data_IF_272796873262
#
_entry.id   IF_272796873262
#
_cell.length_a   1.000
_cell.length_b   1.000
_cell.length_c   1.000
_cell.angle_alpha   90.00
_cell.angle_beta   90.00
_cell.angle_gamma   90.00
#
_symmetry.space_group_name_H-M   'P 1'
#
loop_
_entity.id
_entity.type
_entity.pdbx_description
1 polymer ?
#
# COMPACT_ATOMS: atom_id res chain seq x y z
N UNK A 1 -13.34 24.85 -5.77
CA UNK A 1 -13.03 23.95 -4.36
C UNK A 1 -13.41 22.18 -4.34
N UNK A 2 -14.42 21.56 -5.08
CA UNK A 2 -14.99 20.30 -4.94
C UNK A 2 -13.80 19.17 -5.74
N UNK A 3 -13.73 20.03 -6.92
CA UNK A 3 -12.41 18.67 -7.77
C UNK A 3 -11.14 18.78 -6.99
N UNK A 4 -10.95 19.90 -6.42
CA UNK A 4 -9.53 19.80 -5.48
C UNK A 4 -9.82 19.13 -4.50
N UNK A 5 -10.85 19.28 -3.84
CA UNK A 5 -11.01 18.51 -2.66
C UNK A 5 -11.10 17.06 -2.64
N UNK A 6 -11.99 17.02 -3.60
CA UNK A 6 -12.40 15.49 -3.88
C UNK A 6 -11.29 14.40 -4.18
N UNK A 7 -10.29 15.34 -4.79
CA UNK A 7 -9.04 14.53 -5.45
C UNK A 7 -8.07 14.65 -4.45
N UNK A 8 -8.61 15.28 -3.30
CA UNK A 8 -7.09 15.29 -2.03
C UNK A 8 -7.94 13.95 -0.99
N UNK A 9 -8.94 13.78 -1.07
CA UNK A 9 -10.40 13.00 -0.35
C UNK A 9 -10.48 11.44 -0.40
N UNK A 10 -10.23 11.58 -1.74
CA UNK A 10 -11.01 10.23 -2.44
C UNK A 10 -9.20 9.17 -1.89
N UNK A 11 -8.00 9.72 -2.61
CA UNK A 11 -7.11 8.80 -1.83
C UNK A 11 -6.74 8.50 -0.29
N UNK A 12 -7.71 9.24 0.39
CA UNK A 12 -8.13 9.08 1.95
C UNK A 12 -8.93 8.45 2.14
N UNK A 13 -10.20 7.81 1.89
CA UNK A 13 -11.39 7.07 1.75
C UNK A 13 -11.13 5.98 0.97
N UNK A 14 -9.81 5.60 0.34
CA UNK A 14 -9.66 4.51 -0.02
C UNK A 14 -9.05 3.56 0.86
N UNK A 15 -10.24 2.13 1.12
CA UNK A 15 -10.32 1.50 2.52
C UNK A 15 -9.02 0.64 3.20
N UNK A 16 -7.82 0.86 2.01
CA UNK A 16 -6.95 1.06 2.19
C UNK A 16 -5.88 1.01 3.63
N UNK A 17 -6.82 2.21 4.25
CA UNK A 17 -6.86 1.90 5.55
C UNK A 17 -6.93 1.52 7.18
N UNK A 18 -8.32 0.52 6.48
CA UNK A 18 -8.40 -0.94 7.31
C UNK A 18 -7.81 -2.18 7.00
N UNK A 19 -7.33 -1.92 5.87
CA UNK A 19 -6.31 -3.26 5.67
C UNK A 19 -5.22 -4.03 6.47
N UNK A 20 -4.68 -2.41 6.82
CA UNK A 20 -3.44 -2.86 7.76
C UNK A 20 -3.39 -3.08 9.37
N UNK A 21 -4.56 -2.71 9.83
CA UNK A 21 -4.93 -2.41 11.06
C UNK A 21 -5.45 -3.76 11.89
N UNK A 22 -6.28 -4.46 10.77
CA UNK A 22 -7.51 -5.69 10.95
C UNK A 22 -6.49 -6.63 10.74
N UNK A 23 -5.36 -6.53 11.37
CA UNK A 23 -4.52 -8.42 10.40
C UNK A 23 -4.65 -8.76 11.81
N UNK A 24 -4.81 -8.34 13.04
CA UNK A 24 -4.05 -9.06 14.54
C UNK A 24 -5.16 -9.28 15.09
N UNK A 25 -6.60 -9.02 15.20
CA UNK A 25 -7.39 -9.44 16.39
C UNK A 25 -9.21 -9.49 15.93
N UNK A 26 -9.49 -9.95 14.84
CA UNK A 26 -10.91 -10.62 14.73
C UNK A 26 -11.28 -11.22 13.62
N UNK A 27 -12.13 -12.52 14.06
CA UNK A 27 -12.76 -13.01 12.85
C UNK A 27 -14.24 -12.43 12.93
N UNK A 28 -15.14 -12.82 12.03
CA UNK A 28 -14.91 -13.17 10.80
C UNK A 28 -14.65 -11.94 9.83
N UNK A 29 -13.95 -11.62 9.27
CA UNK A 29 -13.61 -10.85 7.47
C UNK A 29 -12.94 -11.45 6.54
N UNK A 30 -13.92 -12.97 5.82
CA UNK A 30 -12.59 -12.99 4.93
C UNK A 30 -13.70 -12.19 3.49
N UNK A 31 -15.02 -11.86 3.93
CA UNK A 31 -16.54 -11.73 2.65
C UNK A 31 -15.85 -9.84 2.64
N UNK A 32 -15.36 -9.13 3.55
CA UNK A 32 -15.00 -8.21 2.93
C UNK A 32 -13.96 -7.31 2.41
N UNK A 33 -12.42 -8.48 2.81
CA UNK A 33 -11.83 -8.19 2.29
C UNK A 33 -11.43 -7.87 0.41
N UNK A 34 -12.42 -8.36 -0.03
CA UNK A 34 -12.60 -8.41 -1.40
C UNK A 34 -13.20 -6.98 -1.79
N UNK A 35 -14.19 -6.79 -0.65
CA UNK A 35 -15.55 -5.87 -0.89
C UNK A 35 -14.57 -4.31 -1.00
N UNK A 36 -13.54 -4.03 0.16
CA UNK A 36 -12.63 -3.21 0.35
C UNK A 36 -11.39 -3.34 -1.04
N UNK A 37 -11.19 -4.48 -1.65
CA UNK A 37 -10.09 -4.46 -2.69
C UNK A 37 -10.68 -3.70 -3.80
N UNK A 38 -12.36 -3.80 -4.21
CA UNK A 38 -13.11 -3.57 -5.02
C UNK A 38 -13.70 -1.51 -4.71
N UNK A 39 -13.63 -1.80 -3.55
CA UNK A 39 -14.05 -0.24 -3.21
C UNK A 39 -12.87 0.68 -3.51
N UNK A 40 -11.63 -0.37 -2.88
CA UNK A 40 -10.35 0.56 -3.34
C UNK A 40 -9.68 0.72 -4.95
N UNK A 41 -10.14 0.08 -5.73
CA UNK A 41 -10.20 0.06 -7.11
C UNK A 41 -11.04 1.30 -7.84
N UNK A 42 -12.54 1.08 -7.39
CA UNK A 42 -13.37 2.43 -7.77
C UNK A 42 -13.22 3.31 -7.42
N UNK A 43 -12.39 3.91 -5.97
CA UNK A 43 -12.17 5.28 -5.77
C UNK A 43 -10.68 5.39 -6.57
N UNK A 44 -9.86 4.43 -6.54
CA UNK A 44 -8.62 4.77 -7.49
C UNK A 44 -9.15 5.06 -8.88
N UNK A 45 -9.95 4.67 -9.78
CA UNK A 45 -10.41 5.02 -11.08
C UNK A 45 -11.58 6.30 -10.47
N UNK A 46 -11.70 6.19 -9.92
CA UNK A 46 -12.58 7.60 -9.82
C UNK A 46 -11.41 8.94 -9.66
N UNK A 47 -10.30 8.65 -8.69
CA UNK A 47 -8.75 9.60 -8.85
C UNK A 47 -8.37 9.66 -10.07
N UNK A 48 -8.46 8.75 -10.45
CA UNK A 48 -7.78 8.98 -12.23
C UNK A 48 -8.66 9.49 -12.94
N UNK A 49 -10.09 9.18 -13.14
CA UNK A 49 -10.69 10.32 -14.25
C UNK A 49 -10.74 12.00 -13.52
N UNK A 50 -10.95 12.40 -12.34
CA UNK A 50 -10.66 13.40 -12.25
C UNK A 50 -9.24 14.06 -11.88
N UNK A 51 -7.85 13.29 -11.92
CA UNK A 51 -7.10 13.73 -12.58
C UNK A 51 -6.57 14.13 -14.09
N UNK A 52 -7.45 13.31 -15.06
CA UNK A 52 -7.31 13.36 -16.31
C UNK A 52 -8.02 14.43 -16.38
N UNK A 53 -9.37 14.77 -15.82
CA UNK A 53 -9.75 15.95 -16.41
C UNK A 53 -9.87 17.27 -15.56
N UNK A 54 -8.67 17.34 -14.88
CA UNK A 54 -7.64 18.17 -14.47
C UNK A 54 -7.63 19.49 -15.72
N UNK A 55 -6.86 19.34 -17.16
CA UNK A 55 -6.99 20.37 -17.88
C UNK A 55 -7.88 20.91 -18.40
N UNK A 56 -9.15 19.95 -18.33
CA UNK A 56 -10.39 20.55 -19.30
C UNK A 56 -10.82 21.39 -18.07
N UNK A 57 -10.67 21.90 -17.03
CA UNK A 57 -11.27 22.31 -15.70
C UNK A 57 -10.86 24.31 -16.54
N UNK A 58 -12.11 25.04 -16.34
CA UNK A 58 -12.14 26.33 -16.72
C UNK A 58 -10.98 27.01 -15.96
N UNK A 59 -10.86 26.44 -14.71
CA UNK A 59 -9.81 27.03 -13.64
C UNK A 59 -8.48 27.01 -13.97
N UNK A 60 -8.22 25.86 -14.38
CA UNK A 60 -6.95 25.11 -15.06
C UNK A 60 -6.21 26.25 -16.14
N UNK A 61 -7.65 26.67 -17.36
CA UNK A 61 -7.16 27.58 -18.65
C UNK A 61 -6.60 28.97 -17.90
N UNK A 62 -7.25 29.35 -17.11
CA UNK A 62 -7.35 30.69 -16.55
C UNK A 62 -6.04 30.89 -16.13
N UNK A 63 -5.53 29.98 -15.51
CA UNK A 63 -4.21 30.13 -14.44
C UNK A 63 -3.33 29.95 -15.74
N UNK A 64 -3.30 28.93 -16.78
CA UNK A 64 -2.57 28.81 -17.77
C UNK A 64 -2.15 30.06 -18.51
N UNK A 65 -3.73 30.99 -18.61
CA UNK A 65 -3.55 31.89 -19.54
C UNK A 65 -2.53 33.02 -18.87
N UNK A 66 -2.61 33.31 -17.50
CA UNK A 66 -2.00 34.24 -16.51
C UNK A 66 -0.81 34.31 -16.74
N UNK A 67 -0.47 32.59 -16.36
CA UNK A 67 1.35 32.00 -16.16
C UNK A 67 1.54 32.92 -17.91
N UNK A 68 1.19 32.29 -18.99
CA UNK A 68 1.56 32.89 -20.12
C UNK A 68 1.78 34.57 -20.33
N UNK A 69 0.65 35.00 -19.73
CA UNK A 69 0.87 36.62 -19.37
C UNK A 69 2.00 37.20 -18.68
N UNK A 70 2.15 36.78 -18.00
CA UNK A 70 3.13 36.76 -16.72
C UNK A 70 4.31 36.42 -17.13
N UNK A 71 4.87 35.97 -18.31
CA UNK A 71 5.92 35.19 -18.80
C UNK A 71 6.18 35.98 -19.91
N UNK A 72 5.46 37.06 -20.84
CA UNK A 72 5.52 37.61 -21.85
C UNK A 72 5.69 38.98 -21.11
N UNK A 73 5.26 39.22 -19.69
CA UNK A 73 6.06 40.57 -19.27
C UNK A 73 7.05 40.41 -18.74
N UNK A 74 8.02 39.46 -18.57
CA UNK A 74 9.62 39.34 -18.11
C UNK A 74 10.12 38.60 -19.21
N UNK A 75 9.28 39.06 -20.32
CA UNK A 75 10.42 38.66 -21.64
C UNK A 75 11.08 37.20 -21.08
N UNK A 76 10.85 35.88 -20.57
CA UNK A 76 11.26 34.70 -20.50
C UNK A 76 10.89 33.85 -21.81
N UNK A 77 11.88 33.76 -22.66
CA UNK A 77 11.60 33.31 -23.85
C UNK A 77 11.24 31.50 -23.77
N UNK A 78 12.11 30.77 -23.01
CA UNK A 78 12.16 29.37 -22.17
C UNK A 78 11.64 29.57 -20.83
N UNK A 79 10.66 28.72 -20.48
CA UNK A 79 9.78 28.28 -19.15
C UNK A 79 9.92 26.81 -19.27
N UNK A 80 11.07 26.07 -19.49
CA UNK A 80 10.98 24.74 -19.43
C UNK A 80 11.87 24.55 -17.98
N UNK A 81 11.36 23.67 -17.25
CA UNK A 81 12.25 22.99 -15.84
C UNK A 81 12.02 21.82 -16.04
N UNK A 82 13.45 21.33 -16.71
CA UNK A 82 13.71 19.55 -16.72
C UNK A 82 13.54 18.97 -15.11
N UNK A 83 13.42 19.07 -14.06
CA UNK A 83 13.37 18.33 -13.17
C UNK A 83 11.47 18.17 -12.88
N UNK A 84 11.19 19.40 -13.10
CA UNK A 84 9.59 19.64 -12.64
C UNK A 84 8.91 18.27 -14.03
N UNK A 85 9.29 18.52 -14.90
CA UNK A 85 8.86 17.80 -16.07
C UNK A 85 9.27 16.01 -15.87
N UNK A 86 10.57 15.88 -15.41
CA UNK A 86 10.94 14.25 -14.81
C UNK A 86 10.10 13.96 -13.97
N UNK A 87 9.81 15.09 -12.62
CA UNK A 87 9.22 14.34 -11.52
C UNK A 87 7.47 14.27 -12.00
N UNK A 88 6.59 14.77 -12.94
CA UNK A 88 5.45 15.17 -13.53
C UNK A 88 5.23 13.22 -14.01
N UNK A 89 5.90 13.28 -15.14
CA UNK A 89 6.21 11.48 -15.86
C UNK A 89 6.63 10.62 -15.27
N UNK A 90 7.01 10.77 -14.53
CA UNK A 90 7.53 9.95 -13.30
C UNK A 90 6.39 9.58 -12.51
N UNK A 91 5.68 10.65 -12.24
CA UNK A 91 4.75 10.71 -11.18
C UNK A 91 3.39 9.82 -11.79
N UNK A 92 3.36 10.41 -12.98
CA UNK A 92 2.14 9.84 -13.63
C UNK A 92 2.63 8.43 -13.95
N UNK A 93 3.19 7.86 -14.23
CA UNK A 93 3.94 6.76 -15.13
C UNK A 93 3.35 5.79 -14.06
N UNK A 94 3.87 6.00 -12.37
CA UNK A 94 3.75 5.20 -11.38
C UNK A 94 2.32 4.88 -11.13
N UNK A 95 1.43 6.13 -11.63
CA UNK A 95 -0.18 5.69 -10.81
C UNK A 95 -0.64 4.97 -12.00
N UNK A 96 -0.61 5.06 -13.16
CA UNK A 96 -0.87 4.26 -14.29
C UNK A 96 -0.56 2.87 -13.86
N UNK A 97 0.67 2.39 -13.80
CA UNK A 97 1.09 1.18 -13.39
C UNK A 97 0.64 0.66 -11.78
N UNK A 98 -0.09 1.37 -10.77
CA UNK A 98 -0.40 1.37 -10.01
C UNK A 98 -1.85 0.84 -10.11
N UNK A 99 -2.71 1.68 -10.77
CA UNK A 99 -3.84 1.44 -11.02
C UNK A 99 -4.21 -0.09 -12.02
N UNK A 100 -3.03 -0.26 -13.17
CA UNK A 100 -3.05 -1.49 -13.75
C UNK A 100 -3.04 -2.58 -12.91
N UNK A 101 -2.41 -2.57 -11.68
CA UNK A 101 -2.06 -3.80 -10.62
C UNK A 101 -3.24 -3.87 -10.02
N UNK A 102 -4.07 -3.14 -9.53
CA UNK A 102 -5.32 -2.76 -9.29
C UNK A 102 -6.54 -3.14 -9.67
N UNK A 103 -6.40 -3.31 -10.65
CA UNK A 103 -7.20 -3.58 -11.91
C UNK A 103 -7.39 -5.15 -12.44
N UNK A 104 -5.84 -6.12 -12.04
CA UNK A 104 -5.86 -7.12 -12.39
C UNK A 104 -6.30 -8.12 -10.79
N UNK A 105 -6.03 -7.05 -10.01
CA UNK A 105 -6.26 -7.67 -8.89
C UNK A 105 -7.70 -7.89 -8.50
N UNK A 106 -8.82 -6.42 -9.37
CA UNK A 106 -10.39 -6.51 -8.86
C UNK A 106 -11.15 -7.48 -10.04
N UNK A 107 -10.35 -7.71 -11.30
CA UNK A 107 -10.65 -8.77 -12.17
C UNK A 107 -10.77 -10.06 -11.92
N UNK A 108 -9.03 -10.51 -10.97
CA UNK A 108 -8.93 -11.64 -10.12
C UNK A 108 -10.06 -12.12 -8.72
N UNK A 109 -10.43 -11.20 -8.65
CA UNK A 109 -11.57 -11.27 -7.26
C UNK A 109 -12.80 -11.44 -7.82
N UNK A 110 -13.01 -11.16 -8.98
CA UNK A 110 -14.35 -11.49 -9.50
C UNK A 110 -15.02 -13.14 -9.43
N UNK A 111 -16.22 -13.54 -8.90
CA UNK A 111 -16.12 -15.51 -8.75
C UNK A 111 -15.80 -15.67 -9.87
N UNK A 112 -16.61 -14.90 -11.61
CA UNK A 112 -16.38 -15.60 -12.56
C UNK A 112 -15.03 -16.06 -12.64
N UNK A 113 -13.76 -15.68 -12.15
CA UNK A 113 -12.67 -15.92 -12.40
C UNK A 113 -11.93 -16.57 -11.31
N UNK A 114 -12.12 -15.99 -10.42
CA UNK A 114 -11.57 -16.60 -9.42
C UNK A 114 -12.19 -18.34 -9.07
N UNK A 115 -12.90 -18.99 -9.19
CA UNK A 115 -13.22 -20.32 -9.28
C UNK A 115 -12.78 -20.80 -10.38
N UNK A 116 -12.17 -20.32 -11.03
CA UNK A 116 -11.20 -20.69 -12.45
C UNK A 116 -9.83 -21.02 -11.97
N UNK A 117 -9.06 -20.41 -10.38
CA UNK A 117 -8.11 -20.58 -10.25
C UNK A 117 -8.08 -21.12 -9.24
N UNK A 118 -6.70 -21.87 -8.97
CA UNK A 118 -6.18 -22.72 -7.89
C UNK A 118 -6.23 -21.71 -6.71
N UNK A 119 -6.54 -22.32 -5.40
CA UNK A 119 -6.08 -21.34 -4.11
C UNK A 119 -4.74 -20.69 -4.39
N UNK A 120 -3.58 -21.66 -4.19
CA UNK A 120 -2.20 -21.31 -4.85
C UNK A 120 -2.23 -20.08 -5.36
N UNK A 121 -2.48 -20.10 -6.46
CA UNK A 121 -2.54 -19.36 -7.65
C UNK A 121 -3.27 -17.83 -7.48
N UNK A 122 -4.71 -17.92 -6.97
CA UNK A 122 -4.90 -16.69 -6.56
C UNK A 122 -4.64 -16.01 -5.32
N UNK A 123 -3.67 -17.21 -4.35
CA UNK A 123 -2.95 -16.13 -3.34
C UNK A 123 -1.91 -15.36 -3.45
N UNK A 124 -1.37 -16.47 -4.59
CA UNK A 124 -0.18 -15.40 -5.30
C UNK A 124 -0.61 -14.13 -5.91
N UNK A 125 -1.40 -14.30 -7.07
CA UNK A 125 -1.95 -12.94 -7.34
C UNK A 125 -2.19 -11.92 -6.27
N UNK A 126 -3.15 -12.45 -5.33
CA UNK A 126 -3.51 -11.76 -4.68
C UNK A 126 -2.49 -10.63 -3.74
N UNK A 127 -1.63 -11.76 -3.17
CA UNK A 127 -0.61 -11.16 -2.06
C UNK A 127 0.52 -10.41 -3.09
N UNK A 128 1.17 -11.29 -4.20
CA UNK A 128 2.42 -10.39 -4.84
C UNK A 128 2.01 -9.39 -5.19
N UNK A 129 0.91 -9.22 -6.07
CA UNK A 129 0.52 -7.95 -7.05
C UNK A 129 -0.14 -7.17 -6.08
N UNK A 130 -0.72 -7.17 -4.97
CA UNK A 130 -1.31 -6.58 -3.79
C UNK A 130 0.01 -5.72 -3.15
N UNK A 131 1.01 -6.31 -3.00
CA UNK A 131 2.03 -5.53 -2.36
C UNK A 131 2.98 -4.77 -3.49
N UNK A 132 2.49 -5.24 -4.82
CA UNK A 132 3.60 -4.39 -5.87
C UNK A 132 2.17 -3.11 -5.82
N UNK A 133 1.22 -2.88 -6.04
CA UNK A 133 0.11 -2.28 -6.38
C UNK A 133 0.86 -1.11 -5.07
N UNK A 134 0.46 -1.55 -3.94
CA UNK A 134 0.57 -0.78 -2.78
C UNK A 134 2.25 -0.20 -2.64
N UNK A 135 3.42 -1.00 -3.23
CA UNK A 135 4.77 -0.26 -3.48
C UNK A 135 4.56 1.02 -4.60
N UNK A 136 3.74 0.80 -5.34
CA UNK A 136 4.25 1.64 -6.80
C UNK A 136 3.31 2.52 -6.73
N UNK A 137 1.93 2.27 -5.96
CA UNK A 137 0.88 3.58 -5.33
C UNK A 137 1.64 4.68 -4.08
N UNK A 138 2.07 3.95 -3.48
CA UNK A 138 3.27 4.89 -2.00
C UNK A 138 4.08 5.19 -3.24
N UNK A 139 5.20 4.54 -3.82
CA UNK A 139 6.06 5.41 -4.62
C UNK A 139 5.35 6.22 -5.43
N UNK A 140 4.08 6.42 -6.15
CA UNK A 140 3.20 7.67 -7.01
C UNK A 140 3.15 8.73 -5.99
N UNK A 141 2.47 8.41 -4.45
CA UNK A 141 2.32 9.84 -3.81
C UNK A 141 3.89 10.11 -2.99
N UNK A 142 4.90 9.29 -2.44
CA UNK A 142 6.47 10.05 -2.64
C UNK A 142 6.95 11.17 -3.79
N UNK A 143 7.05 10.23 -5.02
CA UNK A 143 7.17 11.27 -6.11
C UNK A 143 6.12 13.01 -6.13
N UNK A 144 5.18 12.55 -5.54
CA UNK A 144 4.44 14.18 -5.62
C UNK A 144 4.54 14.91 -4.22
N UNK A 145 5.60 14.12 -3.10
CA UNK A 145 6.19 14.90 -2.11
C UNK A 145 7.30 15.31 -2.56
N UNK A 146 7.97 15.33 -3.79
CA UNK A 146 9.37 15.40 -3.65
C UNK A 146 10.26 16.25 -3.15
N UNK A 147 10.27 17.82 -3.07
CA UNK A 147 10.24 18.72 -2.71
C UNK A 147 9.57 19.14 -1.32
N UNK A 148 8.33 18.90 -1.17
CA UNK A 148 7.41 18.96 -0.19
C UNK A 148 7.51 18.47 1.09
N UNK A 149 8.30 17.84 2.00
CA UNK A 149 8.66 17.47 3.00
C UNK A 149 9.22 18.03 3.84
N UNK A 150 10.23 18.83 3.18
CA UNK A 150 11.14 19.56 4.19
C UNK A 150 10.62 21.69 3.67
N UNK A 151 9.75 21.70 3.28
CA UNK A 151 9.23 22.87 3.20
C UNK A 151 8.37 23.17 4.50
N UNK A 152 8.41 23.99 4.97
CA UNK A 152 8.03 24.15 6.03
C UNK A 152 6.77 25.56 5.77
N UNK A 153 6.39 26.11 4.72
CA UNK A 153 5.62 26.46 4.33
C UNK A 153 4.46 25.87 3.51
N UNK A 154 4.47 24.80 3.90
CA UNK A 154 3.24 23.65 3.12
C UNK A 154 2.64 23.17 4.84
N UNK A 155 3.40 23.52 5.85
CA UNK A 155 2.56 23.15 7.48
C UNK A 155 1.83 24.65 7.42
N UNK A 156 0.15 24.29 7.34
CA UNK A 156 -0.47 25.51 8.05
C UNK A 156 -0.97 25.27 9.22
N UNK A 157 -0.96 25.94 9.91
CA UNK A 157 -0.95 25.85 11.37
C UNK A 157 -0.54 24.82 12.13
N UNK A 158 0.69 24.15 12.32
CA UNK A 158 1.33 22.80 12.46
C UNK A 158 0.64 21.90 11.91
N UNK A 159 -0.05 21.60 10.63
CA UNK A 159 -1.12 20.26 10.35
C UNK A 159 0.12 19.84 9.12
N UNK A 160 0.35 18.32 9.02
CA UNK A 160 0.82 18.82 8.02
C UNK A 160 0.41 18.01 6.84
N UNK A 161 0.85 18.28 5.71
CA UNK A 161 0.30 17.68 4.41
C UNK A 161 -0.53 16.66 4.11
N UNK A 162 -1.63 16.62 3.45
CA UNK A 162 -2.68 15.71 3.27
C UNK A 162 -1.95 14.39 3.04
N UNK A 163 -1.09 14.69 2.20
CA UNK A 163 0.51 13.50 1.65
C UNK A 163 0.81 12.59 2.55
N UNK A 164 1.56 13.68 3.17
CA UNK A 164 2.35 13.30 4.59
C UNK A 164 1.90 12.18 5.18
N UNK A 165 0.32 12.01 5.37
CA UNK A 165 -0.68 11.62 6.47
C UNK A 165 -0.89 10.35 5.38
N UNK A 166 -1.40 10.62 4.34
CA UNK A 166 -2.09 9.52 3.02
C UNK A 166 -0.73 8.40 3.23
N UNK A 167 0.73 8.65 3.58
CA UNK A 167 1.92 7.64 2.96
C UNK A 167 2.13 6.77 4.40
N UNK A 168 1.96 7.57 5.56
CA UNK A 168 2.89 6.95 6.69
C UNK A 168 1.93 5.47 6.82
N UNK A 169 0.45 5.09 6.46
CA UNK A 169 0.14 4.08 6.94
C UNK A 169 0.56 2.81 6.08
N UNK A 170 0.84 2.71 4.29
CA UNK A 170 1.44 2.30 3.37
C UNK A 170 2.61 1.74 3.84
N UNK A 171 3.74 2.97 3.97
CA UNK A 171 4.88 2.93 4.20
C UNK A 171 5.03 2.25 5.65
N UNK A 172 4.69 2.10 6.75
CA UNK A 172 4.52 1.39 7.83
C UNK A 172 4.32 -0.04 7.89
N UNK A 173 3.09 -0.74 7.06
CA UNK A 173 2.75 -1.81 6.21
C UNK A 173 4.09 -2.39 5.49
N UNK A 174 4.63 -1.63 4.10
CA UNK A 174 5.69 -1.87 3.54
C UNK A 174 7.05 -2.25 4.32
N UNK A 175 7.35 -1.34 5.30
CA UNK A 175 8.97 -1.70 6.12
C UNK A 175 8.72 -2.92 7.38
N UNK A 176 7.26 -2.94 7.71
CA UNK A 176 6.73 -4.14 8.42
C UNK A 176 7.30 -5.07 7.66
N UNK A 177 6.75 -5.18 6.99
CA UNK A 177 6.74 -6.42 5.51
C UNK A 177 8.61 -6.51 4.97
N UNK A 178 9.08 -5.65 4.98
CA UNK A 178 10.57 -5.44 4.42
C UNK A 178 11.26 -6.10 5.57
N UNK A 179 10.78 -5.73 6.42
CA UNK A 179 11.49 -6.14 8.24
C UNK A 179 11.53 -8.11 8.75
N UNK A 180 10.47 -8.45 8.01
CA UNK A 180 9.74 -9.67 8.00
C UNK A 180 10.49 -10.63 6.53
N UNK A 181 11.03 -9.79 5.92
CA UNK A 181 11.67 -11.09 4.47
C UNK A 181 12.91 -11.57 4.86
N UNK A 182 13.89 -10.95 5.59
CA UNK A 182 15.34 -11.65 6.18
C UNK A 182 15.31 -12.68 6.38
N UNK A 183 16.12 -13.91 5.98
CA UNK A 183 15.78 -15.46 5.87
C UNK A 183 16.03 -15.93 7.57
N UNK A 184 16.53 -15.27 8.33
CA UNK A 184 16.38 -15.23 9.31
C UNK A 184 14.60 -15.44 10.41
N UNK A 185 13.95 -14.60 9.83
CA UNK A 185 12.40 -14.22 10.10
C UNK A 185 11.55 -15.14 9.62
N UNK A 186 11.81 -15.05 8.21
CA UNK A 186 11.25 -15.93 7.31
C UNK A 186 11.03 -17.44 7.83
N UNK A 187 12.41 -18.12 7.88
CA UNK A 187 12.28 -19.58 8.41
C UNK A 187 11.39 -19.21 9.81
N UNK A 188 12.04 -18.70 10.89
CA UNK A 188 10.91 -18.79 12.23
C UNK A 188 10.09 -18.69 12.02
N UNK A 189 8.74 -18.19 11.29
CA UNK A 189 8.05 -17.83 11.13
C UNK A 189 7.26 -19.10 9.89
N UNK A 190 7.90 -19.52 9.14
CA UNK A 190 7.58 -21.09 8.82
C UNK A 190 7.36 -21.92 9.76
N UNK A 191 8.10 -22.10 10.46
CA UNK A 191 8.45 -22.83 11.49
C UNK A 191 7.10 -22.89 12.32
N UNK A 192 7.02 -21.47 12.84
CA UNK A 192 5.74 -21.12 13.33
C UNK A 192 4.50 -21.92 13.14
N UNK A 193 4.20 -21.54 11.73
CA UNK A 193 3.07 -21.85 10.33
C UNK A 193 2.93 -23.21 10.47
N UNK A 194 4.28 -23.94 10.66
CA UNK A 194 3.99 -25.29 10.74
C UNK A 194 3.46 -26.21 11.74
N UNK A 195 3.36 -25.27 13.11
CA UNK A 195 3.20 -25.77 14.61
C UNK A 195 4.45 -26.13 15.52
N UNK A 196 5.31 -25.59 15.39
CA UNK A 196 6.43 -25.73 16.16
C UNK A 196 6.28 -25.15 17.26
N UNK A 197 5.64 -26.15 18.11
CA UNK A 197 6.15 -25.63 19.63
C UNK A 197 7.92 -25.84 20.11
N UNK A 198 7.60 -25.03 21.24
CA UNK A 198 9.20 -25.07 21.92
C UNK A 198 8.88 -26.38 22.96
N UNK A 199 10.16 -27.03 22.73
CA UNK A 199 10.28 -28.20 23.55
C UNK A 199 10.40 -28.14 25.08
N UNK A 200 9.18 -28.36 25.41
CA UNK A 200 9.56 -27.95 27.05
C UNK A 200 10.51 -27.86 27.43
N UNK A 201 10.90 -27.44 28.75
CA UNK A 201 12.04 -27.69 29.47
C UNK A 201 11.88 -28.67 30.60
N UNK A 202 13.18 -29.81 30.53
CA UNK A 202 12.75 -30.55 31.42
C UNK A 202 12.52 -30.58 32.81
N UNK A 203 11.41 -30.32 33.15
CA UNK A 203 10.85 -30.48 35.16
C UNK A 203 12.21 -31.27 35.60
N UNK A 204 12.61 -31.01 36.83
CA UNK A 204 13.72 -32.08 37.39
C UNK A 204 13.42 -32.83 38.14
N UNK A 205 11.58 -33.55 38.01
CA UNK A 205 11.02 -34.57 38.84
C UNK A 205 10.64 -35.91 38.55
N UNK A 206 11.52 -36.35 36.65
CA UNK A 206 11.42 -37.70 36.58
C UNK A 206 12.72 -38.42 36.86
N UNK A 207 13.46 -38.30 37.31
CA UNK A 207 14.59 -38.69 38.04
C UNK A 207 14.08 -39.73 39.32
N UNK A 208 13.35 -40.66 38.89
CA UNK A 208 12.73 -41.62 40.30
C UNK A 208 11.99 -42.21 39.64
N UNK A 209 12.10 -43.60 38.01
CA UNK A 209 11.37 -45.14 38.49
C UNK A 209 12.02 -45.64 36.95
N UNK A 210 12.85 -46.59 37.80
CA UNK A 210 13.05 -47.78 36.86
C UNK A 210 14.66 -48.03 36.79
N UNK A 211 15.37 -48.55 38.11
CA UNK A 211 16.13 -49.61 38.53
C UNK A 211 15.51 -50.11 39.62
N UNK A 212 15.63 -51.57 39.21
CA UNK A 212 15.62 -52.55 40.34
C UNK A 212 14.60 -53.43 40.06
N UNK A 213 14.55 -54.31 39.28
CA UNK A 213 13.74 -55.91 39.94
C UNK A 213 14.24 -56.87 39.11
N UNK A 214 15.49 -57.28 39.21
CA UNK A 214 16.36 -58.26 38.67
C UNK A 214 15.81 -59.22 39.55
N UNK A 215 15.80 -60.93 38.69
CA UNK A 215 14.92 -62.18 39.12
C UNK A 215 15.32 -62.69 40.44
N UNK A 216 14.17 -63.66 40.98
CA UNK A 216 14.72 -65.06 41.38
C UNK A 216 12.68 -65.84 41.15
N UNK A 217 13.23 -66.48 40.08
CA UNK A 217 13.40 -68.39 41.11
C UNK A 217 11.79 -68.54 41.96
N UNK A 218 11.13 -69.14 41.32
CA UNK A 218 10.68 -70.50 41.36
C UNK A 218 9.10 -70.82 40.87
#
# INVERSE_FOLDING_TARGET
>A
VPVLVMNKTLPWTSPCWLWSTCQAYWPPFSNSREQLGLLSFSLACLHALYSLCYPMRRSYRYRVLNWAYQQVQKNQEDSWVSEDVWRMEIYISLGILSLGLLAVLAVSSLPSVSDRLSWREFTCIQRSVGYMALLLGTAHALVLGWSGWVDPRRYVWYTPPSFILACLLPLAVLLVRAALLPPCLSNRLELIRRGWERPARPTPHSVRKGDGMTGLKL
#
